data_IF_904401912394
#
_entry.id   IF_904401912394
#
_cell.length_a   1.000
_cell.length_b   1.000
_cell.length_c   1.000
_cell.angle_alpha   90.00
_cell.angle_beta   90.00
_cell.angle_gamma   90.00
#
_symmetry.space_group_name_H-M   'P 1'
#
loop_
_entity.id
_entity.type
_entity.pdbx_description
1 polymer ?
#
# COMPACT_ATOMS: atom_id res chain seq x y z
N UNK A 1 -6.37 -35.38 -6.51
CA UNK A 1 -6.52 -34.79 -5.76
C UNK A 1 -5.70 -34.39 -4.54
N UNK A 2 -4.35 -33.44 -4.84
CA UNK A 2 -3.54 -33.04 -3.89
C UNK A 2 -3.87 -32.11 -2.81
N UNK A 3 -4.37 -32.37 -1.89
CA UNK A 3 -4.58 -31.62 -0.64
C UNK A 3 -3.19 -30.67 -0.65
N UNK A 4 -4.22 -29.03 -0.99
CA UNK A 4 -2.88 -27.77 -0.25
C UNK A 4 -2.91 -28.10 1.06
N UNK A 5 -1.41 -28.70 1.50
CA UNK A 5 -1.46 -27.94 2.97
C UNK A 5 -1.60 -26.79 3.08
N UNK A 6 -1.90 -26.77 4.75
CA UNK A 6 -2.47 -25.45 5.50
C UNK A 6 -1.17 -24.74 5.39
N UNK A 7 -0.87 -23.17 4.51
CA UNK A 7 0.15 -22.34 4.88
C UNK A 7 0.22 -22.16 6.25
N UNK A 8 1.51 -22.16 6.93
CA UNK A 8 1.92 -22.54 8.34
C UNK A 8 2.20 -20.78 8.41
N UNK A 9 0.97 -19.78 8.95
CA UNK A 9 1.12 -18.54 9.52
C UNK A 9 2.16 -18.39 10.32
N UNK A 10 3.63 -18.76 10.75
CA UNK A 10 4.74 -18.44 11.27
C UNK A 10 4.68 -17.41 11.59
N UNK A 11 3.70 -16.87 12.91
CA UNK A 11 4.45 -15.38 13.08
C UNK A 11 5.79 -15.66 13.56
N UNK A 12 6.71 -14.95 12.85
CA UNK A 12 7.98 -14.80 12.67
C UNK A 12 8.47 -13.44 14.71
N UNK A 13 8.52 -13.89 15.35
CA UNK A 13 9.13 -13.33 16.48
C UNK A 13 10.26 -12.20 16.02
N UNK A 14 9.81 -10.78 15.98
CA UNK A 14 10.23 -10.04 16.00
C UNK A 14 11.29 -10.00 16.74
N UNK A 15 13.07 -10.24 16.70
CA UNK A 15 13.90 -10.08 17.58
C UNK A 15 13.64 -8.57 18.54
N UNK A 16 13.72 -9.18 19.56
CA UNK A 16 14.16 -8.03 21.22
C UNK A 16 14.66 -7.03 20.98
N UNK A 17 15.61 -6.83 19.81
CA UNK A 17 16.33 -6.28 19.83
C UNK A 17 15.80 -4.76 18.15
N UNK A 18 15.07 -5.71 17.60
CA UNK A 18 14.24 -4.72 16.92
C UNK A 18 13.07 -4.20 17.28
N UNK A 19 12.74 -4.75 18.53
CA UNK A 19 11.43 -4.21 19.16
C UNK A 19 12.21 -3.04 20.55
N UNK A 20 13.91 -3.19 21.13
CA UNK A 20 14.10 -1.96 21.63
C UNK A 20 14.44 -0.91 20.17
N UNK A 21 14.88 -1.28 19.45
CA UNK A 21 15.37 -0.30 18.18
C UNK A 21 14.14 0.78 17.85
N UNK A 22 12.85 0.20 17.56
CA UNK A 22 11.65 0.74 17.33
C UNK A 22 10.87 1.22 18.61
N UNK A 23 11.84 1.09 19.83
CA UNK A 23 11.03 1.94 21.04
C UNK A 23 11.70 3.28 20.81
N UNK A 24 12.74 3.30 21.19
CA UNK A 24 14.09 4.02 20.74
C UNK A 24 14.33 4.97 19.96
N UNK A 25 13.10 4.82 18.53
CA UNK A 25 12.81 5.59 17.11
C UNK A 25 14.89 4.98 16.29
N UNK A 26 15.36 4.12 16.54
CA UNK A 26 16.55 3.97 15.97
C UNK A 26 16.41 3.03 14.57
N UNK A 27 17.50 3.75 14.31
CA UNK A 27 17.53 3.63 12.34
C UNK A 27 16.84 2.22 11.43
N UNK A 28 16.00 2.27 10.84
CA UNK A 28 15.76 1.10 10.16
C UNK A 28 16.84 0.59 9.02
N UNK A 29 16.52 -0.90 8.09
CA UNK A 29 17.42 -1.88 7.46
C UNK A 29 17.95 -0.43 6.05
N UNK A 30 17.04 0.95 6.29
CA UNK A 30 17.39 1.57 4.89
C UNK A 30 17.63 3.21 5.59
N UNK A 31 18.32 3.07 7.09
CA UNK A 31 18.62 4.48 7.39
C UNK A 31 17.77 5.59 7.83
N UNK A 32 16.36 5.28 7.63
CA UNK A 32 15.26 5.76 8.12
C UNK A 32 14.96 5.83 9.83
N UNK A 33 14.24 6.85 10.29
CA UNK A 33 13.91 6.40 11.81
C UNK A 33 12.78 5.82 11.45
N UNK A 34 12.83 5.05 12.91
CA UNK A 34 11.53 4.26 12.94
C UNK A 34 10.36 5.10 13.86
N UNK A 35 9.55 5.21 13.31
CA UNK A 35 8.06 6.13 14.12
C UNK A 35 7.53 5.22 15.17
N UNK A 36 7.82 6.16 16.30
CA UNK A 36 6.86 5.50 17.19
C UNK A 36 5.14 4.85 17.15
N UNK A 37 4.91 4.00 17.99
CA UNK A 37 3.84 3.33 17.63
C UNK A 37 2.64 4.49 17.80
N UNK A 38 2.65 5.42 18.67
CA UNK A 38 1.79 6.43 18.66
C UNK A 38 2.23 7.05 17.31
N UNK A 39 2.65 8.04 16.74
CA UNK A 39 3.05 8.65 15.77
C UNK A 39 2.51 8.05 14.62
N UNK A 40 2.52 6.36 14.60
CA UNK A 40 2.14 5.81 13.16
C UNK A 40 0.27 5.53 13.68
N UNK A 41 -0.14 5.89 14.60
CA UNK A 41 -1.27 5.49 15.23
C UNK A 41 -2.39 6.93 14.53
N UNK A 42 -1.41 8.37 14.65
CA UNK A 42 -2.27 9.59 14.22
C UNK A 42 -1.72 9.60 12.91
N UNK A 43 -0.94 9.55 12.32
CA UNK A 43 -0.48 9.12 11.22
C UNK A 43 -1.89 8.11 10.33
N UNK A 44 -2.29 6.94 10.73
CA UNK A 44 -2.98 6.06 10.66
C UNK A 44 -4.39 6.57 10.51
N UNK A 45 -4.80 7.39 11.64
CA UNK A 45 -6.43 7.73 11.91
C UNK A 45 -6.01 9.08 10.54
N UNK A 46 -4.90 10.25 10.73
CA UNK A 46 -5.15 11.08 9.59
C UNK A 46 -5.65 10.40 7.85
N UNK A 47 -5.04 9.11 7.91
CA UNK A 47 -5.09 8.59 6.44
C UNK A 47 -6.53 8.05 6.20
N UNK A 48 -7.12 7.34 7.46
CA UNK A 48 -8.20 7.14 7.54
C UNK A 48 -9.31 8.08 7.08
N UNK A 49 -9.02 8.98 8.38
CA UNK A 49 -9.94 10.13 8.21
C UNK A 49 -9.69 10.81 6.96
N UNK A 50 -8.80 11.12 5.67
CA UNK A 50 -8.74 11.17 4.78
C UNK A 50 -9.65 10.64 3.40
N UNK A 51 -9.96 9.23 3.92
CA UNK A 51 -10.66 8.68 2.82
C UNK A 51 -12.29 8.30 3.48
N UNK A 52 -12.49 9.00 4.77
CA UNK A 52 -13.47 9.80 5.12
C UNK A 52 -14.31 7.73 5.70
N UNK A 53 -13.15 7.13 5.83
CA UNK A 53 -13.74 5.44 6.12
C UNK A 53 -13.41 4.77 5.17
N UNK A 54 -13.27 4.86 3.96
CA UNK A 54 -13.53 4.13 2.39
C UNK A 54 -12.04 3.96 1.91
N UNK A 55 -12.59 3.17 1.23
CA UNK A 55 -11.50 2.84 0.40
C UNK A 55 -10.88 3.95 -0.64
N UNK A 56 -9.60 4.84 -0.75
CA UNK A 56 -9.46 6.17 -1.54
C UNK A 56 -9.36 5.59 -2.75
N UNK A 57 -9.34 4.57 -3.72
CA UNK A 57 -8.91 3.77 -4.99
C UNK A 57 -10.35 3.68 -5.40
N UNK A 58 -11.19 2.59 -4.46
CA UNK A 58 -12.62 2.90 -4.64
C UNK A 58 -13.22 4.26 -4.86
N UNK A 59 -13.36 4.87 -3.93
CA UNK A 59 -13.50 6.41 -4.24
C UNK A 59 -13.09 7.26 -5.31
N UNK A 60 -12.57 6.72 -6.19
CA UNK A 60 -11.80 7.02 -7.27
C UNK A 60 -11.98 6.60 -8.61
N UNK A 61 -13.24 5.53 -8.53
CA UNK A 61 -14.02 4.61 -9.85
C UNK A 61 -13.34 3.62 -9.90
N UNK A 62 -12.14 2.82 -9.21
CA UNK A 62 -11.91 1.98 -9.39
C UNK A 62 -12.62 0.72 -8.54
N UNK A 63 -13.73 0.10 -8.78
CA UNK A 63 -14.83 -0.35 -7.67
C UNK A 63 -13.78 -1.39 -7.11
N UNK A 64 -13.95 -1.67 -5.69
CA UNK A 64 -13.58 -2.07 -4.72
C UNK A 64 -14.13 -3.91 -4.82
N UNK A 65 -15.40 -3.81 -5.36
CA UNK A 65 -16.67 -5.01 -5.97
C UNK A 65 -16.65 -4.67 -6.81
N UNK A 66 -16.16 -5.99 -7.57
CA UNK A 66 -16.00 -5.85 -9.64
C UNK A 66 -17.41 -6.26 -9.82
N UNK A 67 -18.06 -6.93 -9.32
CA UNK A 67 -19.45 -7.49 -9.40
C UNK A 67 -20.52 -6.77 -9.16
N UNK A 68 -20.43 -6.01 -7.68
CA UNK A 68 -21.35 -5.24 -7.17
C UNK A 68 -21.34 -3.41 -7.60
N UNK A 69 -19.86 -3.70 -8.09
CA UNK A 69 -19.66 -1.98 -8.48
C UNK A 69 -19.38 -1.00 -7.19
N UNK A 70 -19.66 -1.50 -5.83
CA UNK A 70 -19.34 -1.23 -4.78
C UNK A 70 -17.97 -1.17 -4.24
N UNK A 71 -17.88 0.33 -3.18
CA UNK A 71 -16.61 0.90 -2.63
C UNK A 71 -16.99 0.11 -1.47
N UNK A 72 -15.80 -0.63 -0.73
CA UNK A 72 -15.44 -0.67 0.71
C UNK A 72 -15.10 0.03 1.43
N UNK A 73 -15.54 -0.10 2.66
CA UNK A 73 -14.23 0.71 3.71
C UNK A 73 -13.23 0.15 3.66
N UNK A 74 -12.57 1.00 4.53
CA UNK A 74 -10.95 1.21 4.18
C UNK A 74 -10.81 0.20 5.55
N UNK A 75 -9.53 -0.95 5.56
CA UNK A 75 -9.63 -1.79 6.54
C UNK A 75 -7.95 -1.73 6.94
N UNK A 76 -7.38 -1.10 5.43
CA UNK A 76 -5.66 -1.44 6.03
C UNK A 76 -4.99 -0.26 5.68
N UNK A 77 -4.16 0.06 5.93
CA UNK A 77 -3.05 1.39 5.86
C UNK A 77 -1.94 0.59 5.33
N UNK A 78 -2.14 1.15 3.60
CA UNK A 78 -0.72 0.51 2.99
C UNK A 78 0.02 1.77 2.46
N UNK A 79 1.22 1.24 2.83
CA UNK A 79 2.02 2.32 2.27
C UNK A 79 3.15 2.13 0.74
N UNK A 80 2.82 3.30 0.02
CA UNK A 80 3.20 3.74 -1.27
C UNK A 80 4.66 2.87 -1.80
N UNK A 81 5.47 3.61 -0.89
CA UNK A 81 6.66 2.79 -1.14
C UNK A 81 6.63 2.32 0.27
N UNK A 82 7.68 1.09 -0.25
CA UNK A 82 7.69 -0.09 1.26
C UNK A 82 8.26 0.41 2.32
N UNK A 83 8.28 0.34 3.84
CA UNK A 83 9.19 0.30 4.61
C UNK A 83 10.31 -0.68 4.34
N UNK A 84 10.66 -1.44 3.58
CA UNK A 84 11.77 -2.05 3.43
C UNK A 84 12.49 -1.32 2.62
N UNK A 85 11.97 -0.53 1.35
CA UNK A 85 12.80 0.36 0.46
C UNK A 85 13.32 1.24 0.64
N UNK A 86 12.63 2.04 2.15
CA UNK A 86 12.48 3.35 2.49
C UNK A 86 11.81 4.37 2.90
N UNK A 87 10.34 3.51 2.40
CA UNK A 87 9.29 4.66 2.52
C UNK A 87 9.10 4.96 3.78
N UNK A 88 8.36 6.20 3.53
CA UNK A 88 8.37 6.97 5.10
C UNK A 88 7.03 6.58 5.55
N UNK A 89 6.68 7.19 7.27
CA UNK A 89 5.53 6.31 8.07
C UNK A 89 4.87 7.26 8.24
N UNK A 90 4.62 8.00 6.81
CA UNK A 90 3.94 9.94 7.11
C UNK A 90 2.66 9.34 5.78
N UNK A 91 1.71 10.57 6.01
CA UNK A 91 0.34 10.30 5.52
C UNK A 91 0.68 10.28 3.74
N UNK A 92 1.51 11.04 3.63
CA UNK A 92 1.65 11.83 1.83
C UNK A 92 2.51 10.17 1.30
N UNK A 93 3.21 8.89 1.95
CA UNK A 93 3.06 7.84 1.34
C UNK A 93 2.56 6.60 1.91
N UNK A 94 0.78 6.65 2.21
CA UNK A 94 -0.10 6.15 2.50
C UNK A 94 -1.28 6.47 2.27
N UNK A 95 -1.72 5.44 2.05
CA UNK A 95 -3.53 4.83 1.23
C UNK A 95 -4.15 4.27 2.46
N UNK A 96 -5.82 4.55 2.43
CA UNK A 96 -6.64 4.04 2.97
C UNK A 96 -7.00 2.85 2.07
N UNK A 97 -6.91 1.72 2.51
CA UNK A 97 -7.34 0.71 1.53
C UNK A 97 -8.39 -0.35 1.71
N UNK A 98 -8.99 -0.67 1.04
CA UNK A 98 -9.94 -2.35 1.49
C UNK A 98 -8.55 -3.32 1.00
N UNK A 99 -9.04 -4.53 1.92
CA UNK A 99 -7.94 -5.55 1.26
C UNK A 99 -8.07 -5.97 0.50
N UNK A 100 -9.07 -5.78 -0.70
CA UNK A 100 -8.78 -6.36 -2.35
C UNK A 100 -7.71 -5.67 -2.65
N UNK A 101 -7.77 -4.18 -2.35
CA UNK A 101 -6.99 -3.02 -3.26
C UNK A 101 -5.61 -3.41 -2.58
N UNK A 102 -5.29 -3.38 -1.58
CA UNK A 102 -4.34 -3.81 -0.66
C UNK A 102 -3.41 -5.11 -1.07
N UNK A 103 -4.47 -6.17 -1.52
CA UNK A 103 -3.37 -7.51 -1.90
C UNK A 103 -2.93 -7.13 -3.15
N UNK A 104 -3.57 -5.97 -3.92
CA UNK A 104 -3.34 -6.03 -5.72
C UNK A 104 -2.10 -5.18 -5.63
N UNK A 105 -1.58 -4.36 -4.44
CA UNK A 105 -0.19 -4.14 -4.49
C UNK A 105 0.93 -4.87 -4.56
N UNK A 106 0.79 -6.11 -4.04
CA UNK A 106 1.41 -6.95 -3.94
C UNK A 106 1.04 -8.18 -5.08
N UNK A 107 0.24 -8.23 -6.07
CA UNK A 107 -0.51 -9.40 -6.75
C UNK A 107 0.82 -9.43 -7.97
N UNK A 108 1.09 -10.59 -8.20
CA UNK A 108 1.87 -10.55 -9.60
C UNK A 108 0.93 -9.83 -11.16
N UNK A 109 2.23 -8.68 -11.68
CA UNK A 109 1.60 -7.81 -12.79
C UNK A 109 0.95 -8.83 -13.56
N UNK A 110 0.84 -10.11 -13.80
CA UNK A 110 -0.32 -10.83 -14.98
C UNK A 110 -1.32 -10.62 -14.01
N UNK A 111 -1.85 -10.76 -13.19
CA UNK A 111 -3.20 -10.31 -12.26
C UNK A 111 -3.68 -9.07 -12.13
N UNK A 112 -3.26 -8.33 -12.65
CA UNK A 112 -3.24 -6.83 -12.47
C UNK A 112 -2.87 -6.15 -11.10
N UNK A 113 -1.65 -5.35 -11.00
CA UNK A 113 -0.72 -5.06 -10.16
C UNK A 113 -1.56 -3.34 -9.53
N UNK A 114 -1.80 -3.12 -8.37
CA UNK A 114 -2.07 -1.88 -8.11
C UNK A 114 -0.04 -1.12 -8.03
N UNK A 115 -0.53 -0.33 -8.71
CA UNK A 115 0.61 0.53 -8.30
C UNK A 115 0.48 2.19 -8.30
N UNK A 116 0.80 2.19 -7.12
CA UNK A 116 0.75 3.83 -6.38
C UNK A 116 2.25 4.43 -5.94
N UNK A 117 2.46 5.81 -6.55
CA UNK A 117 3.76 6.56 -6.07
C UNK A 117 3.38 7.88 -6.04
N UNK A 118 4.04 8.86 -4.69
CA UNK A 118 3.94 10.21 -4.59
C UNK A 118 4.41 10.58 -5.68
N UNK A 119 3.60 11.83 -6.18
CA UNK A 119 3.65 12.86 -6.96
C UNK A 119 3.48 14.34 -6.39
N UNK A 120 4.24 15.13 -6.78
CA UNK A 120 3.87 16.67 -6.92
C UNK A 120 3.33 17.25 -8.34
N UNK A 121 1.51 17.64 -8.31
CA UNK A 121 1.52 17.64 -9.15
C UNK A 121 0.12 19.24 -8.98
N UNK A 122 0.99 20.23 -9.74
CA UNK A 122 0.18 21.18 -9.72
C UNK A 122 0.50 22.40 -8.23
N UNK A 123 1.58 21.74 -7.61
CA UNK A 123 1.44 22.56 -6.33
C UNK A 123 0.92 21.54 -5.26
N UNK A 124 0.59 20.81 -5.30
CA UNK A 124 -0.46 19.90 -4.24
C UNK A 124 0.33 18.66 -4.66
N UNK A 125 0.67 18.24 -3.42
CA UNK A 125 1.43 16.84 -3.01
C UNK A 125 0.06 15.58 -2.86
N UNK A 126 0.43 14.71 -3.72
CA UNK A 126 -0.77 13.48 -3.54
C UNK A 126 -0.04 12.25 -4.05
N UNK A 127 -1.44 10.83 -4.39
CA UNK A 127 -0.82 9.95 -4.62
C UNK A 127 -1.15 9.32 -5.94
N UNK A 128 -1.13 9.26 -7.48
CA UNK A 128 -0.88 8.65 -8.43
C UNK A 128 -0.85 7.13 -8.43
N UNK A 129 -2.25 6.65 -9.11
CA UNK A 129 -1.99 5.19 -8.81
C UNK A 129 -2.59 4.77 -10.45
N UNK A 130 -2.15 3.25 -10.54
CA UNK A 130 -2.58 2.85 -12.15
C UNK A 130 -2.96 0.96 -11.23
N UNK A 131 -3.53 0.87 -12.38
CA UNK A 131 -3.90 -0.93 -12.42
C UNK A 131 -2.67 -1.76 -13.39
N UNK A 132 -1.87 -1.83 -13.49
CA UNK A 132 -1.05 -2.70 -14.68
C UNK A 132 -1.19 -4.09 -14.86
N UNK A 133 -1.25 -4.39 -16.01
CA UNK A 133 -1.34 -5.56 -16.23
C UNK A 133 0.07 -5.43 -17.50
N UNK A 134 1.03 -6.79 -17.14
CA UNK A 134 2.37 -7.51 -17.81
C UNK A 134 2.39 -8.52 -17.64
N UNK A 135 3.24 -8.89 -18.23
CA UNK A 135 3.92 -10.97 -18.06
C UNK A 135 4.25 -10.92 -17.06
N UNK A 136 5.55 -9.98 -16.33
CA UNK A 136 5.99 -10.15 -15.30
C UNK A 136 6.73 -9.05 -15.17
N UNK A 137 7.70 -8.87 -14.09
CA UNK A 137 8.46 -7.70 -14.23
C UNK A 137 8.80 -6.89 -14.53
N UNK A 138 9.95 -7.69 -15.38
CA UNK A 138 10.92 -7.51 -16.42
C UNK A 138 9.87 -6.47 -17.16
N UNK A 139 8.69 -7.76 -18.13
CA UNK A 139 7.82 -6.52 -18.92
C UNK A 139 7.64 -5.05 -18.35
N UNK A 140 7.14 -5.30 -17.08
CA UNK A 140 7.15 -3.44 -16.64
C UNK A 140 8.18 -2.60 -16.70
N UNK A 141 9.42 -2.89 -16.70
CA UNK A 141 11.01 -2.13 -16.63
C UNK A 141 11.09 -1.86 -18.07
N UNK A 142 11.05 -2.48 -19.08
CA UNK A 142 11.12 -2.65 -20.45
C UNK A 142 9.69 -1.27 -21.14
N UNK A 143 9.01 -1.40 -20.44
CA UNK A 143 7.38 -0.39 -21.02
C UNK A 143 6.37 -1.32 -21.27
N UNK A 144 6.67 -2.52 -21.72
CA UNK A 144 5.93 -3.54 -22.18
C UNK A 144 4.44 -3.64 -21.26
N UNK A 145 3.52 -2.81 -20.65
CA UNK A 145 2.51 -2.70 -19.72
C UNK A 145 0.95 -2.57 -20.34
N UNK A 146 0.06 -2.53 -20.21
CA UNK A 146 -1.55 -2.10 -20.14
C UNK A 146 -1.60 -1.45 -18.95
N UNK A 147 -2.13 -0.50 -19.37
CA UNK A 147 -3.13 -0.15 -17.70
C UNK A 147 -4.34 0.07 -18.04
N UNK A 148 -5.42 -0.40 -17.25
CA UNK A 148 -6.23 -0.69 -16.81
C UNK A 148 -7.73 0.47 -16.06
N UNK A 149 -6.69 1.09 -15.30
CA UNK A 149 -7.21 2.19 -14.56
C UNK A 149 -6.23 2.93 -13.97
N UNK A 150 -6.57 4.67 -13.67
CA UNK A 150 -5.81 4.85 -13.10
C UNK A 150 -7.07 6.51 -12.41
N UNK A 151 -5.27 6.80 -11.44
CA UNK A 151 -6.21 8.69 -10.51
C UNK A 151 -5.56 9.12 -10.24
N UNK A 152 -5.61 10.15 -9.13
CA UNK A 152 -5.18 10.59 -8.31
C UNK A 152 -5.94 11.05 -6.61
N UNK A 153 -5.01 10.97 -6.20
CA UNK A 153 -5.41 11.47 -4.19
C UNK A 153 -4.89 12.47 -4.06
N UNK A 154 -5.57 13.86 -3.45
CA UNK A 154 -4.57 14.82 -3.13
C UNK A 154 -4.45 14.13 -1.74
N UNK A 155 -3.25 14.34 -0.97
CA UNK A 155 -2.45 14.15 0.55
C UNK A 155 -2.08 15.15 1.50
#
# INVERSE_FOLDING_TARGET
MLKRSPMKRGHVRVGSASIRRRKAGGKLALGRDSCTRASLSVERAAVMARGAGWCEIGQRGHACDPVSGKTRPATDFAHVIARSQGGADVRSNALALCRRHHEMMTAPFSKGRLLAHTVIWNKVTGIQWRVLVCADKAAYYIGEYTSRAAGFIAT
#
